data_IF_194767857676
#
_entry.id   IF_194767857676
#
_cell.length_a   1.000
_cell.length_b   1.000
_cell.length_c   1.000
_cell.angle_alpha   90.00
_cell.angle_beta   90.00
_cell.angle_gamma   90.00
#
_symmetry.space_group_name_H-M   'P 1'
#
loop_
_entity.id
_entity.type
_entity.pdbx_description
1 polymer ?
#
# COMPACT_ATOMS: atom_id res chain seq x y z
N UNK A 1 10.54 16.86 -71.64
CA UNK A 1 10.08 15.52 -70.96
C UNK A 1 10.88 15.33 -69.21
N UNK A 2 11.97 15.94 -69.23
CA UNK A 2 12.96 16.06 -67.90
C UNK A 2 12.02 16.80 -66.52
N UNK A 3 11.37 17.74 -66.88
CA UNK A 3 11.03 18.29 -65.64
C UNK A 3 9.77 17.75 -65.30
N UNK A 4 9.12 16.74 -66.02
CA UNK A 4 7.90 16.34 -65.19
C UNK A 4 8.35 15.07 -64.15
N UNK A 5 9.19 14.93 -64.95
CA UNK A 5 9.97 13.57 -64.47
C UNK A 5 10.66 13.46 -63.15
N UNK A 6 11.29 14.70 -63.29
CA UNK A 6 12.02 15.63 -61.91
C UNK A 6 10.93 15.66 -60.42
N UNK A 7 10.33 16.43 -61.39
CA UNK A 7 9.07 17.13 -60.28
C UNK A 7 8.66 15.80 -59.46
N UNK A 8 7.60 14.41 -60.28
CA UNK A 8 7.12 13.52 -59.91
C UNK A 8 8.21 12.65 -58.69
N UNK A 9 9.42 12.61 -59.22
CA UNK A 9 10.56 11.97 -58.00
C UNK A 9 10.33 13.05 -57.10
N UNK A 10 10.69 14.28 -56.98
CA UNK A 10 10.63 15.56 -55.61
C UNK A 10 9.22 14.87 -55.04
N UNK A 11 8.07 15.36 -55.80
CA UNK A 11 7.27 14.97 -54.89
C UNK A 11 7.14 13.48 -54.28
N UNK A 12 7.41 12.12 -54.86
CA UNK A 12 6.95 10.76 -53.88
C UNK A 12 8.41 10.64 -53.05
N UNK A 13 9.37 11.48 -52.75
CA UNK A 13 10.39 11.61 -52.10
C UNK A 13 9.95 12.26 -51.19
N UNK A 14 8.65 13.74 -51.53
CA UNK A 14 8.69 14.38 -49.81
C UNK A 14 7.33 13.58 -49.48
N UNK A 15 6.61 12.60 -50.07
CA UNK A 15 5.53 11.86 -49.59
C UNK A 15 5.94 10.97 -48.30
N UNK A 16 7.11 10.16 -49.05
CA UNK A 16 8.28 9.06 -48.27
C UNK A 16 8.90 9.15 -47.08
N UNK A 17 9.41 10.34 -47.53
CA UNK A 17 10.00 11.24 -46.15
C UNK A 17 8.93 11.89 -45.50
N UNK A 18 8.20 12.39 -45.45
CA UNK A 18 6.77 12.83 -44.83
C UNK A 18 6.17 11.31 -43.85
N UNK A 19 5.63 10.22 -45.16
CA UNK A 19 5.46 9.09 -44.20
C UNK A 19 5.90 8.52 -43.41
N UNK A 20 7.29 8.25 -43.69
CA UNK A 20 8.54 8.01 -42.65
C UNK A 20 8.58 8.45 -40.97
N UNK A 21 8.42 9.99 -41.62
CA UNK A 21 8.46 11.10 -40.51
C UNK A 21 7.16 10.70 -39.42
N UNK A 22 6.24 10.45 -39.98
CA UNK A 22 4.72 10.51 -39.54
C UNK A 22 5.24 9.12 -38.71
N UNK A 23 5.76 8.07 -39.21
CA UNK A 23 5.72 6.55 -38.71
C UNK A 23 6.77 6.79 -37.82
N UNK A 24 7.71 7.70 -37.85
CA UNK A 24 9.10 7.74 -36.78
C UNK A 24 8.43 8.14 -35.39
N UNK A 25 7.80 9.48 -35.59
CA UNK A 25 7.08 9.99 -34.63
C UNK A 25 5.80 9.06 -34.12
N UNK A 26 4.92 8.52 -34.56
CA UNK A 26 4.21 7.73 -34.06
C UNK A 26 5.21 6.57 -33.25
N UNK A 27 6.24 5.83 -33.68
CA UNK A 27 6.79 4.89 -32.82
C UNK A 27 7.81 5.49 -31.73
N UNK A 28 8.24 6.81 -31.94
CA UNK A 28 8.96 7.41 -30.84
C UNK A 28 7.71 8.07 -29.80
N UNK A 29 6.73 8.32 -29.86
CA UNK A 29 5.91 9.01 -29.04
C UNK A 29 4.58 8.42 -28.78
N UNK A 30 4.32 7.09 -29.75
CA UNK A 30 3.25 6.70 -29.31
C UNK A 30 3.86 4.44 -28.96
N UNK A 31 4.91 4.14 -29.86
CA UNK A 31 4.74 2.55 -29.71
C UNK A 31 6.16 2.44 -28.42
N UNK A 32 7.00 3.51 -28.18
CA UNK A 32 7.79 3.32 -26.68
C UNK A 32 7.02 3.64 -25.34
N UNK A 33 5.69 3.98 -25.75
CA UNK A 33 5.43 3.91 -24.11
C UNK A 33 4.64 2.78 -23.63
N UNK A 34 4.48 1.44 -24.13
CA UNK A 34 4.24 0.28 -24.02
C UNK A 34 5.70 0.14 -23.01
N UNK A 35 6.27 0.29 -21.93
CA UNK A 35 7.10 -0.46 -21.30
C UNK A 35 6.07 -1.68 -20.43
N UNK A 36 7.00 -2.77 -20.60
CA UNK A 36 6.09 -4.02 -20.24
C UNK A 36 6.36 -3.89 -18.45
N UNK A 37 5.02 -3.94 -18.02
CA UNK A 37 4.47 -3.87 -17.44
C UNK A 37 5.51 -5.40 -16.45
N UNK A 38 5.55 -6.04 -16.34
CA UNK A 38 6.43 -7.49 -16.28
C UNK A 38 7.39 -7.23 -14.97
N UNK A 39 7.09 -7.88 -14.03
CA UNK A 39 7.95 -7.74 -13.13
C UNK A 39 7.28 -8.15 -11.59
N UNK A 40 7.83 -8.27 -10.71
CA UNK A 40 7.52 -8.45 -9.48
C UNK A 40 7.82 -7.29 -8.48
N UNK A 41 6.54 -6.43 -8.05
CA UNK A 41 6.65 -5.16 -7.57
C UNK A 41 6.09 -5.36 -6.13
N UNK A 42 6.80 -4.74 -5.26
CA UNK A 42 6.50 -4.52 -3.33
C UNK A 42 6.07 -3.28 -3.54
N UNK A 43 5.17 -2.77 -2.14
CA UNK A 43 4.39 -1.67 -1.99
C UNK A 43 4.37 -1.61 -0.59
N UNK A 44 4.13 -0.73 0.00
CA UNK A 44 4.15 -0.88 1.26
C UNK A 44 3.22 0.12 1.54
N UNK A 45 1.98 -0.41 2.72
CA UNK A 45 0.95 -0.06 3.46
C UNK A 45 1.22 0.75 4.57
N UNK A 46 1.02 2.36 5.19
CA UNK A 46 1.38 2.84 6.20
C UNK A 46 -0.09 2.61 7.01
N UNK A 47 0.45 2.03 7.96
CA UNK A 47 -0.57 1.40 8.97
C UNK A 47 -0.66 2.77 10.37
N UNK A 48 0.62 3.50 10.33
CA UNK A 48 1.24 4.77 11.62
C UNK A 48 -0.09 5.47 11.94
N UNK A 49 -0.85 6.14 10.92
CA UNK A 49 -1.89 7.01 11.67
C UNK A 49 -3.21 6.15 11.74
N UNK A 50 -3.55 5.12 11.04
CA UNK A 50 -4.64 4.24 12.00
C UNK A 50 -4.28 3.52 13.18
N UNK A 51 -3.21 3.32 13.06
CA UNK A 51 -2.95 2.28 14.50
C UNK A 51 -3.34 3.36 15.88
N UNK A 52 -2.34 4.64 15.51
CA UNK A 52 -1.91 5.69 16.55
C UNK A 52 -3.78 6.21 16.87
N UNK A 53 -4.32 6.76 15.79
CA UNK A 53 -5.89 6.97 16.09
C UNK A 53 -6.76 5.70 16.83
N UNK A 54 -6.47 4.55 16.73
CA UNK A 54 -7.13 3.77 17.51
C UNK A 54 -6.54 3.42 18.67
N UNK A 55 -5.30 3.41 18.93
CA UNK A 55 -4.62 3.85 20.08
C UNK A 55 -5.15 4.84 21.28
N UNK A 56 -5.03 6.05 20.62
CA UNK A 56 -5.57 7.31 21.02
C UNK A 56 -6.89 7.25 21.26
N UNK A 57 -7.57 6.63 21.07
CA UNK A 57 -9.25 6.67 21.28
C UNK A 57 -9.35 5.86 22.36
N UNK A 58 -8.67 4.77 22.53
CA UNK A 58 -9.15 3.91 23.67
C UNK A 58 -7.96 4.65 24.86
N UNK A 59 -6.91 5.23 24.40
CA UNK A 59 -6.10 5.46 25.66
C UNK A 59 -6.88 6.36 26.66
N UNK A 60 -7.35 7.34 25.65
CA UNK A 60 -8.02 8.41 26.24
C UNK A 60 -8.63 8.52 27.22
N UNK A 61 -10.15 7.22 27.20
CA UNK A 61 -10.64 6.69 28.72
C UNK A 61 -10.16 6.64 29.60
N UNK A 62 -8.58 6.48 29.74
CA UNK A 62 -7.78 6.26 31.08
C UNK A 62 -8.04 8.14 31.92
N UNK A 63 -9.23 7.78 32.91
CA UNK A 63 -9.54 9.13 33.59
C UNK A 63 -8.57 9.63 34.30
N UNK A 64 -8.31 10.97 34.39
CA UNK A 64 -7.14 11.83 34.93
C UNK A 64 -5.93 12.29 34.22
N UNK A 65 -5.58 11.54 33.23
CA UNK A 65 -4.37 11.41 32.08
C UNK A 65 -5.04 12.77 31.12
N UNK A 66 -3.77 13.28 30.69
CA UNK A 66 -3.68 14.46 29.51
C UNK A 66 -2.88 13.26 28.48
N UNK A 67 -3.19 13.23 27.63
CA UNK A 67 -2.89 12.43 26.48
C UNK A 67 -3.44 13.54 25.04
N UNK A 68 -2.22 13.63 24.30
CA UNK A 68 -2.53 14.35 22.85
C UNK A 68 -2.73 13.09 21.85
N UNK A 69 -3.11 13.16 20.67
CA UNK A 69 -2.81 12.48 19.37
C UNK A 69 -1.32 12.17 19.09
N UNK A 70 -0.85 13.13 19.12
CA UNK A 70 0.46 13.39 18.79
C UNK A 70 1.38 12.51 19.92
N UNK A 71 1.31 12.33 20.83
CA UNK A 71 2.30 11.55 21.99
C UNK A 71 1.64 9.98 21.75
N UNK A 72 0.50 9.91 20.86
CA UNK A 72 0.77 8.00 20.70
C UNK A 72 0.68 8.35 19.32
N UNK A 73 0.97 8.96 18.26
CA UNK A 73 1.57 8.67 17.44
C UNK A 73 3.03 8.78 17.39
N UNK A 74 3.72 9.84 18.46
CA UNK A 74 5.37 9.48 18.38
C UNK A 74 5.73 7.84 18.80
N UNK A 75 4.64 7.35 19.82
CA UNK A 75 4.66 5.45 19.54
C UNK A 75 5.08 4.95 18.46
N UNK A 76 3.60 5.42 17.91
CA UNK A 76 3.26 4.13 16.57
C UNK A 76 4.11 4.41 15.03
N UNK A 77 5.42 4.44 15.48
CA UNK A 77 6.01 5.16 13.89
C UNK A 77 6.63 3.72 13.27
N UNK A 78 7.00 3.76 11.87
CA UNK A 78 6.95 3.28 11.27
C UNK A 78 5.99 2.05 10.71
N UNK A 79 4.81 1.46 11.12
CA UNK A 79 4.01 0.69 10.84
C UNK A 79 3.88 0.14 9.42
N UNK A 80 4.24 -0.48 8.91
CA UNK A 80 4.28 -0.81 7.46
C UNK A 80 3.73 -2.50 7.11
N UNK A 81 3.20 -2.39 6.08
CA UNK A 81 2.55 -3.74 5.58
C UNK A 81 2.77 -4.03 4.49
N UNK A 82 3.62 -5.27 3.86
CA UNK A 82 4.32 -5.01 2.65
C UNK A 82 3.27 -5.38 2.25
N UNK A 83 2.71 -5.14 0.52
CA UNK A 83 1.80 -5.62 -0.39
C UNK A 83 2.88 -6.12 -1.59
N UNK A 84 2.46 -7.54 -2.42
CA UNK A 84 3.53 -7.98 -3.18
C UNK A 84 2.04 -7.91 -4.36
N UNK A 85 2.91 -7.43 -6.01
CA UNK A 85 2.29 -7.70 -6.83
C UNK A 85 2.93 -8.53 -7.94
N UNK A 86 2.41 -9.46 -8.08
CA UNK A 86 3.08 -9.99 -9.63
C UNK A 86 2.71 -9.34 -10.99
N UNK A 87 3.28 -8.96 -12.22
CA UNK A 87 2.67 -9.34 -13.64
C UNK A 87 3.38 -9.77 -13.84
N UNK A 88 2.95 -10.78 -14.98
CA UNK A 88 3.30 -11.64 -16.13
C UNK A 88 2.33 -11.16 -17.77
N UNK A 89 3.39 -10.57 -18.24
CA UNK A 89 3.02 -10.23 -19.95
C UNK A 89 2.45 -11.61 -20.71
N UNK A 90 1.51 -11.74 -20.94
CA UNK A 90 1.29 -13.35 -22.14
C UNK A 90 0.61 -12.33 -23.39
N UNK A 91 0.52 -10.90 -23.78
CA UNK A 91 0.32 -10.29 -24.81
C UNK A 91 0.87 -8.61 -24.81
N UNK A 92 0.62 -7.93 -26.08
CA UNK A 92 1.28 -6.73 -25.88
C UNK A 92 -0.25 -5.55 -24.77
N UNK A 93 0.39 -5.37 -23.71
CA UNK A 93 -0.55 -4.65 -22.84
C UNK A 93 -1.76 -5.76 -21.87
N UNK A 94 -1.08 -6.98 -22.12
CA UNK A 94 -1.82 -8.11 -21.48
C UNK A 94 -1.52 -8.62 -20.19
N UNK A 95 -1.75 -9.48 -19.64
CA UNK A 95 -1.27 -10.52 -19.00
C UNK A 95 -2.12 -11.38 -17.90
N UNK A 96 -1.27 -12.03 -17.05
CA UNK A 96 -1.95 -12.33 -15.88
C UNK A 96 -0.94 -10.93 -14.19
N UNK A 97 -2.29 -11.42 -13.31
CA UNK A 97 -1.49 -10.61 -11.93
C UNK A 97 -1.84 -11.43 -11.26
N UNK A 98 -0.86 -11.12 -10.08
CA UNK A 98 -1.30 -12.27 -8.69
C UNK A 98 -0.61 -10.93 -8.15
N UNK A 99 -1.35 -10.76 -6.76
CA UNK A 99 -1.56 -9.64 -6.14
C UNK A 99 -1.90 -9.78 -4.37
N UNK A 100 -1.02 -9.68 -3.36
CA UNK A 100 -1.07 -10.55 -2.00
C UNK A 100 -0.32 -9.16 -1.00
N UNK A 101 -1.48 -9.47 0.20
CA UNK A 101 -0.31 -9.21 1.53
C UNK A 101 0.47 -10.12 1.76
N UNK A 102 1.53 -9.89 2.12
CA UNK A 102 2.83 -10.84 2.77
C UNK A 102 2.20 -11.54 4.60
N UNK A 103 1.48 -12.17 4.75
CA UNK A 103 1.20 -12.34 6.26
C UNK A 103 2.31 -12.20 7.23
N UNK A 104 3.54 -12.41 6.99
CA UNK A 104 4.70 -12.59 7.82
C UNK A 104 4.52 -11.11 8.23
N UNK A 105 4.36 -9.86 6.85
CA UNK A 105 4.62 -8.89 7.44
C UNK A 105 3.67 -8.44 8.29
N UNK A 106 2.81 -8.67 7.97
CA UNK A 106 1.17 -7.97 8.89
C UNK A 106 1.51 -8.40 10.30
N UNK A 107 1.79 -9.93 9.90
CA UNK A 107 2.30 -10.74 11.79
C UNK A 107 3.37 -9.42 12.14
N UNK A 108 4.46 -8.97 11.76
CA UNK A 108 5.55 -8.43 12.43
C UNK A 108 5.11 -6.74 12.56
N UNK A 109 3.92 -6.25 11.09
CA UNK A 109 3.53 -5.16 12.03
C UNK A 109 2.63 -5.14 12.80
N UNK A 110 1.86 -6.09 13.05
CA UNK A 110 0.77 -5.91 14.12
C UNK A 110 1.07 -6.11 15.77
N UNK A 111 2.60 -7.13 15.54
CA UNK A 111 3.39 -7.31 16.67
C UNK A 111 3.87 -5.95 17.39
N UNK A 112 4.49 -5.52 16.36
CA UNK A 112 4.96 -4.14 16.20
C UNK A 112 4.06 -2.64 17.06
N UNK A 113 2.89 -2.65 16.40
CA UNK A 113 1.81 -2.04 16.63
C UNK A 113 1.36 -2.45 18.25
N UNK A 114 1.05 -3.41 19.04
CA UNK A 114 0.92 -3.50 20.19
C UNK A 114 1.98 -3.64 21.45
N UNK A 115 3.18 -3.77 20.61
CA UNK A 115 4.53 -3.19 21.77
C UNK A 115 4.57 -1.45 21.74
N UNK A 116 4.46 -0.97 20.98
CA UNK A 116 3.93 0.22 20.72
C UNK A 116 2.83 1.23 21.47
N UNK A 117 1.92 0.15 21.68
CA UNK A 117 0.95 0.43 22.36
C UNK A 117 0.71 0.16 24.14
N UNK A 118 1.50 -0.87 24.24
CA UNK A 118 2.32 -1.48 25.34
C UNK A 118 2.91 -0.09 26.13
N UNK A 119 3.81 0.17 25.44
CA UNK A 119 4.41 0.86 25.82
C UNK A 119 3.92 2.70 26.38
N UNK A 120 3.14 2.94 25.48
CA UNK A 120 2.25 4.11 25.75
C UNK A 120 1.41 3.83 27.28
N UNK A 121 0.65 2.62 26.64
CA UNK A 121 -0.46 2.38 28.58
C UNK A 121 0.66 2.17 29.54
N UNK A 122 1.67 1.33 29.62
CA UNK A 122 2.61 1.50 30.61
C UNK A 122 3.00 2.92 31.26
N UNK A 123 2.97 4.02 30.40
CA UNK A 123 3.51 5.15 30.90
C UNK A 123 2.28 5.92 31.36
N UNK A 124 1.14 6.00 30.65
CA UNK A 124 -0.15 6.47 31.79
C UNK A 124 -0.65 5.64 32.94
N UNK A 125 -0.50 4.25 32.99
CA UNK A 125 -0.07 3.19 34.09
C UNK A 125 0.20 4.33 34.93
N UNK A 126 1.98 4.21 35.18
CA UNK A 126 2.46 4.79 35.76
C UNK A 126 2.39 6.40 36.54
N UNK A 127 2.01 6.97 35.67
CA UNK A 127 1.47 8.48 35.92
C UNK A 127 -0.12 8.48 36.62
N UNK A 128 -0.57 7.69 36.50
CA UNK A 128 -1.67 7.30 37.03
C UNK A 128 -1.62 6.76 38.74
N UNK A 129 -1.12 5.62 38.52
CA UNK A 129 -0.52 4.77 40.22
C UNK A 129 0.48 5.53 40.73
N UNK A 130 0.99 6.87 40.07
CA UNK A 130 1.88 7.91 40.72
C UNK A 130 0.68 8.99 41.27
N UNK A 131 -0.37 9.54 40.50
CA UNK A 131 -1.11 10.48 41.21
C UNK A 131 -2.12 9.86 42.07
N UNK A 132 -2.49 8.61 42.42
CA UNK A 132 -2.89 7.54 43.49
C UNK A 132 -2.15 7.04 44.55
N UNK A 133 -0.57 7.62 44.76
CA UNK A 133 -0.42 7.72 45.48
C UNK A 133 0.52 6.14 45.90
N UNK A 134 0.32 5.70 45.05
CA UNK A 134 1.67 4.31 44.67
C UNK A 134 3.01 4.93 44.63
N UNK A 135 3.72 3.90 45.71
CA UNK A 135 4.95 3.93 46.50
C UNK A 135 6.19 2.81 45.68
N UNK A 136 5.45 2.20 45.14
CA UNK A 136 6.41 1.55 44.26
C UNK A 136 7.23 1.94 43.11
N UNK A 137 8.06 0.95 42.62
CA UNK A 137 8.79 1.71 41.58
C UNK A 137 7.80 1.46 39.92
N UNK A 138 8.57 2.70 38.94
CA UNK A 138 7.11 3.45 37.86
C UNK A 138 7.59 3.13 36.60
N UNK A 139 9.01 2.58 36.77
CA UNK A 139 9.68 2.30 35.72
C UNK A 139 9.22 1.06 34.90
N UNK A 140 9.58 0.74 33.69
CA UNK A 140 8.93 0.27 32.44
C UNK A 140 9.08 -1.62 32.77
N UNK A 141 10.08 -1.25 33.43
CA UNK A 141 10.19 -3.23 33.85
C UNK A 141 9.14 -3.74 35.17
N UNK A 142 9.07 -2.40 35.98
CA UNK A 142 8.30 -2.84 37.00
C UNK A 142 6.89 -2.85 37.10
N UNK A 143 6.22 -2.01 35.84
CA UNK A 143 5.05 -1.98 35.10
C UNK A 143 4.55 -2.98 34.37
N UNK A 144 5.49 -3.78 34.06
CA UNK A 144 5.38 -4.94 32.94
C UNK A 144 5.65 -5.74 33.98
N UNK A 145 5.97 -5.94 35.23
CA UNK A 145 5.92 -6.84 36.01
C UNK A 145 4.25 -7.14 37.39
N UNK A 146 3.92 -5.85 37.32
CA UNK A 146 2.86 -5.08 38.13
C UNK A 146 1.80 -5.67 37.20
N UNK A 147 1.79 -5.71 35.99
CA UNK A 147 0.50 -6.37 34.66
C UNK A 147 0.84 -7.82 35.05
N UNK A 148 1.60 -8.26 35.02
CA UNK A 148 1.83 -9.87 34.64
C UNK A 148 1.67 -10.24 35.65
N UNK A 149 1.62 -9.82 36.87
CA UNK A 149 0.95 -10.28 37.82
C UNK A 149 -0.14 -10.05 38.45
N UNK A 150 -0.76 -8.70 38.04
CA UNK A 150 -2.08 -8.54 38.40
C UNK A 150 -3.01 -9.32 36.82
N UNK A 151 -2.90 -9.61 35.65
CA UNK A 151 -3.73 -10.18 34.70
C UNK A 151 -3.09 -11.50 34.29
N UNK A 152 -1.95 -12.06 34.76
CA UNK A 152 -1.27 -13.60 34.12
C UNK A 152 -0.87 -13.60 32.83
N UNK A 153 -0.83 -11.80 32.22
CA UNK A 153 0.06 -11.87 31.37
C UNK A 153 0.77 -11.10 31.19
N UNK A 154 1.63 -10.99 29.91
CA UNK A 154 2.34 -9.10 29.71
C UNK A 154 1.43 -8.17 28.89
N UNK A 155 1.69 -7.13 29.12
CA UNK A 155 0.96 -6.11 28.74
C UNK A 155 0.54 -6.05 27.28
N UNK A 156 1.48 -6.58 26.38
CA UNK A 156 1.34 -6.93 25.10
C UNK A 156 0.21 -7.81 24.87
N UNK A 157 0.40 -9.22 25.62
CA UNK A 157 -1.00 -10.46 25.35
C UNK A 157 -2.16 -9.45 25.91
N UNK A 158 -2.22 -8.91 26.88
CA UNK A 158 -3.35 -8.35 27.18
C UNK A 158 -4.14 -7.45 26.28
N UNK A 159 -3.55 -6.50 25.66
CA UNK A 159 -4.19 -5.84 24.58
C UNK A 159 -4.28 -6.49 23.29
N UNK A 160 -3.27 -7.26 23.03
CA UNK A 160 -4.17 -8.21 22.17
C UNK A 160 -5.39 -8.98 22.25
N UNK A 161 -5.19 -8.91 23.34
CA UNK A 161 -6.55 -10.20 23.84
C UNK A 161 -7.92 -9.18 23.94
N UNK A 162 -7.89 -8.24 24.78
CA UNK A 162 -8.58 -7.08 25.16
C UNK A 162 -8.94 -5.91 25.01
N UNK A 163 -7.23 -5.24 24.23
CA UNK A 163 -7.83 -4.04 23.27
C UNK A 163 -8.45 -4.03 22.16
N UNK A 164 -8.62 -2.52 21.55
CA UNK A 164 -8.94 -2.70 20.38
C UNK A 164 -8.43 -3.22 19.52
N UNK A 165 -8.52 -3.61 17.78
CA UNK A 165 -7.74 -4.15 17.05
C UNK A 165 -6.98 -3.21 15.98
N UNK A 166 -5.70 -2.79 16.15
CA UNK A 166 -5.15 -1.70 15.99
C UNK A 166 -4.86 -1.71 14.40
N UNK A 167 -5.16 -2.56 13.68
CA UNK A 167 -5.16 -2.76 12.44
C UNK A 167 -6.20 -3.44 11.76
N UNK A 168 -6.48 -3.39 10.32
CA UNK A 168 -7.58 -4.22 10.16
C UNK A 168 -7.11 -5.51 10.05
N UNK A 169 -8.54 -6.26 9.95
CA UNK A 169 -8.02 -7.59 9.71
C UNK A 169 -7.48 -8.46 8.25
N UNK A 170 -6.39 -9.38 8.62
CA UNK A 170 -5.60 -9.44 7.52
C UNK A 170 -6.55 -9.86 5.95
N UNK A 171 -7.70 -10.47 6.75
CA UNK A 171 -8.76 -10.94 5.36
C UNK A 171 -9.33 -9.62 4.64
N UNK A 172 -9.78 -8.63 5.43
CA UNK A 172 -10.27 -7.69 4.99
C UNK A 172 -9.23 -6.88 4.52
N UNK A 173 -8.31 -6.88 4.67
CA UNK A 173 -6.79 -6.16 3.50
C UNK A 173 -6.54 -7.00 2.27
N UNK A 174 -7.14 -8.50 2.98
CA UNK A 174 -6.62 -8.96 1.73
C UNK A 174 -8.01 -9.29 0.24
N UNK A 175 -8.83 -9.19 0.97
CA UNK A 175 -10.09 -8.45 0.06
C UNK A 175 -10.01 -7.12 -1.00
N UNK A 176 -9.16 -6.24 0.05
CA UNK A 176 -9.50 -5.22 -0.92
C UNK A 176 -8.12 -5.13 -1.47
N UNK A 177 -6.84 -5.43 -1.85
CA UNK A 177 -5.48 -5.44 -2.34
C UNK A 177 -5.28 -7.00 -2.83
N UNK A 178 -5.51 -7.82 -2.12
CA UNK A 178 -5.48 -9.32 -2.60
C UNK A 178 -6.03 -9.61 -3.93
N UNK A 179 -5.28 -11.29 -4.63
CA UNK A 179 -6.37 -11.86 -5.63
C UNK A 179 -5.16 -12.01 -6.72
N UNK A 180 -5.87 -12.74 -7.99
CA UNK A 180 -5.03 -12.79 -8.77
C UNK A 180 -6.07 -12.83 -10.21
N UNK A 181 -5.64 -13.06 -11.52
CA UNK A 181 -6.17 -13.30 -12.70
C UNK A 181 -5.72 -12.35 -14.04
N UNK A 182 -6.40 -11.76 -14.62
CA UNK A 182 -5.75 -11.22 -16.13
C UNK A 182 -5.83 -9.63 -16.13
N UNK A 183 -4.97 -8.89 -16.49
CA UNK A 183 -4.75 -7.60 -16.48
C UNK A 183 -4.96 -7.07 -18.13
N UNK A 184 -4.78 -5.63 -18.17
CA UNK A 184 -5.10 -5.06 -19.82
C UNK A 184 -4.96 -3.69 -19.09
N UNK A 185 -3.82 -3.18 -20.20
CA UNK A 185 -2.94 -2.05 -19.79
C UNK A 185 -3.47 -1.06 -20.67
N UNK A 186 -3.77 0.12 -21.03
CA UNK A 186 -3.63 0.55 -22.17
C UNK A 186 -4.16 2.35 -21.79
N UNK A 187 -3.75 3.14 -22.86
CA UNK A 187 -3.97 4.72 -22.52
C UNK A 187 -4.04 4.66 -21.13
N UNK A 188 -3.03 4.41 -20.61
CA UNK A 188 -2.18 5.04 -18.58
C UNK A 188 -3.82 4.38 -17.96
N UNK A 189 -4.55 3.37 -18.54
CA UNK A 189 -5.71 2.61 -17.29
C UNK A 189 -5.42 1.18 -17.56
N UNK A 190 -4.87 0.45 -15.87
CA UNK A 190 -4.91 -0.83 -15.73
C UNK A 190 -6.15 -1.23 -15.19
N UNK A 191 -6.63 -2.67 -16.12
CA UNK A 191 -8.18 -2.86 -15.92
C UNK A 191 -7.74 -4.48 -15.24
N UNK A 192 -7.88 -4.90 -14.35
CA UNK A 192 -7.74 -5.84 -13.56
C UNK A 192 -8.66 -6.88 -13.18
N UNK A 193 -8.81 -7.82 -13.64
CA UNK A 193 -10.36 -8.96 -13.90
C UNK A 193 -9.82 -9.49 -12.87
N UNK A 194 -10.50 -9.73 -11.60
CA UNK A 194 -10.41 -10.75 -10.45
C UNK A 194 -11.06 -11.86 -10.83
N UNK A 195 -10.26 -13.27 -10.92
CA UNK A 195 -10.57 -14.45 -10.80
C UNK A 195 -11.30 -15.38 -9.47
N UNK A 196 -11.90 -14.43 -9.25
CA UNK A 196 -12.48 -15.35 -7.77
C UNK A 196 -13.65 -15.94 -8.25
N UNK A 197 -13.78 -17.61 -7.28
CA UNK A 197 -14.75 -18.07 -7.71
C UNK A 197 -15.86 -18.61 -8.51
N UNK A 198 -15.38 -17.63 -10.03
CA UNK A 198 -15.91 -17.46 -11.18
C UNK A 198 -17.01 -16.71 -11.29
N UNK A 199 -16.59 -15.75 -10.25
CA UNK A 199 -17.28 -14.09 -10.46
C UNK A 199 -16.33 -13.11 -10.73
N UNK A 200 -16.40 -12.86 -12.17
CA UNK A 200 -14.98 -11.59 -12.50
C UNK A 200 -15.44 -10.18 -12.18
N UNK A 201 -14.91 -9.97 -10.71
CA UNK A 201 -14.75 -8.83 -10.71
C UNK A 201 -13.97 -7.72 -11.45
N UNK A 202 -14.06 -6.61 -12.10
CA UNK A 202 -12.90 -5.58 -12.33
C UNK A 202 -12.75 -4.48 -11.62
N UNK A 203 -11.46 -4.30 -11.45
CA UNK A 203 -11.10 -3.10 -11.12
C UNK A 203 -10.07 -1.96 -12.13
N UNK A 204 -10.50 -0.93 -11.89
CA UNK A 204 -10.09 -0.44 -13.14
C UNK A 204 -9.20 1.54 -12.47
N UNK A 205 -8.04 1.17 -13.00
CA UNK A 205 -6.73 1.81 -11.82
C UNK A 205 -6.16 2.89 -13.08
N UNK A 206 -5.64 4.23 -12.62
CA UNK A 206 -4.79 4.63 -13.28
C UNK A 206 -3.55 4.19 -12.89
N UNK A 207 -2.74 3.92 -13.74
CA UNK A 207 -1.40 3.56 -13.76
C UNK A 207 -0.66 5.02 -14.27
N UNK A 208 0.30 4.97 -13.65
CA UNK A 208 1.87 5.99 -13.88
C UNK A 208 3.05 4.31 -13.75
N UNK A 209 3.61 4.42 -14.72
CA UNK A 209 5.22 3.84 -14.81
C UNK A 209 6.42 4.55 -15.24
N UNK A 210 7.27 5.17 -13.96
CA UNK A 210 8.72 5.76 -14.58
C UNK A 210 9.45 4.93 -13.83
N UNK A 211 10.41 4.75 -14.50
CA UNK A 211 12.08 4.13 -13.98
C UNK A 211 11.36 2.57 -13.57
N UNK A 212 12.13 2.46 -12.31
CA UNK A 212 11.58 1.14 -11.45
C UNK A 212 10.29 1.45 -10.34
N UNK A 213 9.23 2.40 -10.30
CA UNK A 213 8.14 2.41 -9.95
C UNK A 213 6.75 2.37 -11.06
N UNK A 214 5.86 1.71 -10.01
CA UNK A 214 4.43 2.02 -10.61
C UNK A 214 3.59 2.46 -9.66
N UNK A 215 2.65 3.60 -10.05
CA UNK A 215 1.94 4.49 -9.31
C UNK A 215 0.60 3.43 -9.07
N UNK A 216 0.14 3.04 -8.78
CA UNK A 216 -1.66 2.81 -8.99
C UNK A 216 -2.68 3.37 -8.08
N UNK A 217 -3.34 4.52 -8.87
CA UNK A 217 -3.95 5.90 -8.33
C UNK A 217 -5.59 5.06 -8.92
N UNK A 218 -6.58 5.31 -7.86
CA UNK A 218 -8.38 5.39 -6.98
C UNK A 218 -8.64 4.24 -8.62
N UNK A 219 -9.95 3.87 -7.85
CA UNK A 219 -10.83 3.30 -8.63
C UNK A 219 -11.89 3.95 -9.91
N UNK A 220 -11.92 4.04 -11.20
CA UNK A 220 -12.41 4.40 -12.25
C UNK A 220 -13.88 4.32 -12.06
N UNK A 221 -14.93 4.98 -11.59
CA UNK A 221 -16.26 4.48 -11.80
C UNK A 221 -17.14 4.42 -10.22
N UNK A 222 -16.08 4.37 -8.97
CA UNK A 222 -16.41 4.32 -7.46
C UNK A 222 -17.28 5.71 -7.26
N UNK A 223 -18.89 5.46 -6.84
CA UNK A 223 -19.66 5.94 -6.28
C UNK A 223 -19.26 7.13 -4.90
N UNK A 224 -19.39 8.78 -5.46
CA UNK A 224 -18.77 9.57 -4.57
C UNK A 224 -19.29 9.59 -3.13
N UNK A 225 -19.90 8.53 -2.25
CA UNK A 225 -21.03 8.81 -1.12
C UNK A 225 -20.50 7.62 -0.30
N UNK A 226 -19.63 6.26 -0.84
CA UNK A 226 -19.23 5.20 -0.04
C UNK A 226 -18.33 6.03 0.98
N UNK A 227 -18.47 6.83 2.57
CA UNK A 227 -17.23 6.87 2.91
C UNK A 227 -16.09 7.01 2.65
N UNK A 228 -15.13 7.93 2.79
CA UNK A 228 -13.77 8.21 3.02
C UNK A 228 -12.94 7.22 3.46
N UNK A 229 -12.92 6.23 2.40
CA UNK A 229 -11.84 5.78 2.38
C UNK A 229 -10.49 6.16 1.03
N UNK A 230 -9.89 7.07 1.69
CA UNK A 230 -8.87 8.00 0.90
C UNK A 230 -7.76 6.82 0.32
N UNK A 231 -8.19 6.82 -0.80
CA UNK A 231 -7.80 5.88 -1.76
C UNK A 231 -6.14 6.47 -2.02
N UNK A 232 -5.72 6.34 -1.24
CA UNK A 232 -4.04 6.86 -1.33
C UNK A 232 -3.41 6.04 -2.36
N UNK A 233 -2.80 7.02 -3.40
CA UNK A 233 -1.90 6.16 -4.63
C UNK A 233 -1.01 5.27 -3.99
N UNK A 234 -1.06 3.58 -4.56
CA UNK A 234 -0.32 3.15 -3.67
C UNK A 234 0.66 3.05 -5.06
N UNK A 235 1.83 2.93 -4.61
CA UNK A 235 2.92 3.12 -5.20
C UNK A 235 4.39 1.88 -4.98
N UNK A 236 4.34 1.38 -5.68
CA UNK A 236 5.12 -0.02 -6.05
C UNK A 236 6.26 0.38 -6.59
N UNK A 237 7.52 -0.17 -5.96
CA UNK A 237 8.93 -0.42 -6.23
C UNK A 237 9.15 -1.96 -6.89
N UNK A 238 9.99 -2.12 -8.17
CA UNK A 238 10.50 -3.07 -8.70
C UNK A 238 11.18 -3.97 -8.26
N UNK A 239 11.02 -4.90 -7.62
CA UNK A 239 12.09 -6.34 -7.30
C UNK A 239 13.40 -6.03 -8.07
N UNK A 240 14.28 -5.91 -7.50
CA UNK A 240 15.43 -5.94 -8.61
C UNK A 240 16.00 -7.77 -8.01
N UNK A 241 16.20 -8.54 -9.14
CA UNK A 241 16.35 -9.65 -9.02
C UNK A 241 17.82 -9.66 -7.98
N UNK A 242 17.43 -10.60 -6.99
CA UNK A 242 18.92 -10.47 -6.20
C UNK A 242 19.74 -11.16 -7.21
N UNK A 243 21.02 -10.68 -7.34
CA UNK A 243 22.38 -11.62 -7.84
C UNK A 243 22.69 -12.29 -7.07
N UNK A 244 22.44 -13.88 -7.89
CA UNK A 244 23.05 -15.07 -6.73
C UNK A 244 24.37 -15.07 -7.39
#
# INVERSE_FOLDING_TARGET
MGKAIKNAIFTLLLLTLSASTALLAYLYFFASDNKELTGEWSAELDMTGQAAVTAFSWLQDIEAVSLSLEDVESYMQDLTIRLDLTLEQTARGEGRFQCNILPESYDACNQAAYEAFAAAFQELLAERLSMAGYTGSTDRESMEALVAETFGMSTVSYLMSYGPALLPALEDLQKGYGGSGSYEASEGILTRAFEDGGIVTTKMEYYIQKDSNLILSGEIGSDPNGLLEDYYPVIYALMQPSNQ
#
